data_IF_890937649107
#
_entry.id   IF_890937649107
#
_cell.length_a   1.000
_cell.length_b   1.000
_cell.length_c   1.000
_cell.angle_alpha   90.00
_cell.angle_beta   90.00
_cell.angle_gamma   90.00
#
_symmetry.space_group_name_H-M   'P 1'
#
loop_
_entity.id
_entity.type
_entity.pdbx_description
1 polymer ?
#
# COMPACT_ATOMS: atom_id res chain seq x y z
N UNK A 1 10.73 3.58 17.17
CA UNK A 1 9.49 4.72 16.98
C UNK A 1 10.38 5.86 16.31
N UNK A 2 11.51 6.19 16.36
CA UNK A 2 11.87 6.93 15.65
C UNK A 2 12.57 6.60 14.31
N UNK A 3 12.51 5.43 13.85
CA UNK A 3 12.60 4.87 12.33
C UNK A 3 11.53 5.28 11.93
N UNK A 4 10.44 4.98 11.45
CA UNK A 4 8.95 5.44 10.49
C UNK A 4 9.63 7.30 10.36
N UNK A 5 9.46 7.88 11.41
CA UNK A 5 10.03 9.42 11.02
C UNK A 5 10.54 9.73 10.19
N UNK A 6 12.12 9.04 10.38
CA UNK A 6 13.28 9.50 9.95
C UNK A 6 13.29 9.12 8.36
N UNK A 7 12.66 7.49 8.48
CA UNK A 7 12.54 7.28 7.03
C UNK A 7 10.89 8.04 6.17
N UNK A 8 9.86 8.84 6.78
CA UNK A 8 9.69 9.38 6.21
C UNK A 8 10.16 10.60 5.87
N UNK A 9 10.96 11.23 6.37
CA UNK A 9 11.90 12.75 6.28
C UNK A 9 12.61 12.45 5.36
N UNK A 10 13.15 11.67 4.90
CA UNK A 10 13.89 10.63 3.93
C UNK A 10 13.02 11.22 2.56
N UNK A 11 12.35 9.93 2.68
CA UNK A 11 11.79 10.33 1.31
C UNK A 11 11.02 11.40 1.14
N UNK A 12 10.44 12.50 1.76
CA UNK A 12 10.15 14.09 1.58
C UNK A 12 11.35 14.92 1.45
N UNK A 13 12.55 14.70 1.59
CA UNK A 13 13.58 15.28 0.99
C UNK A 13 14.02 14.97 -0.22
N UNK A 14 14.12 13.56 -0.39
CA UNK A 14 14.76 13.49 -1.66
C UNK A 14 13.78 13.67 -2.51
N UNK A 15 12.43 13.83 -2.61
CA UNK A 15 11.66 13.96 -3.38
C UNK A 15 11.53 15.73 -3.55
N UNK A 16 11.98 16.43 -2.65
CA UNK A 16 11.86 17.81 -2.97
C UNK A 16 13.67 18.01 -3.62
N UNK A 17 14.20 17.15 -3.47
CA UNK A 17 15.64 17.82 -4.14
C UNK A 17 15.10 17.39 -5.45
N UNK A 18 14.57 16.35 -6.00
CA UNK A 18 14.69 15.46 -7.61
C UNK A 18 13.27 15.46 -7.44
N UNK A 19 11.96 16.52 -7.69
CA UNK A 19 10.81 15.83 -7.92
C UNK A 19 10.22 15.76 -9.66
N UNK A 20 11.24 15.94 -10.22
CA UNK A 20 11.29 15.39 -11.40
C UNK A 20 12.09 14.85 -12.15
N UNK A 21 13.12 14.42 -10.88
CA UNK A 21 14.11 13.35 -11.35
C UNK A 21 13.10 11.52 -11.68
N UNK A 22 12.34 11.63 -10.54
CA UNK A 22 10.80 9.96 -10.27
C UNK A 22 10.09 10.04 -11.61
N UNK A 23 10.61 8.65 -12.16
CA UNK A 23 9.22 9.06 -13.16
C UNK A 23 7.88 7.90 -12.81
N UNK A 24 7.22 8.36 -13.27
CA UNK A 24 5.43 7.32 -13.05
C UNK A 24 5.27 6.37 -12.67
N UNK A 25 6.20 5.58 -13.99
CA UNK A 25 6.24 4.17 -13.12
C UNK A 25 6.89 3.73 -12.00
N UNK A 26 7.86 4.84 -11.42
CA UNK A 26 8.65 4.22 -10.07
C UNK A 26 7.70 4.47 -9.23
N UNK A 27 6.69 5.38 -8.99
CA UNK A 27 5.77 6.22 -8.21
C UNK A 27 4.54 5.47 -7.89
N UNK A 28 4.33 4.66 -9.31
CA UNK A 28 3.37 3.70 -9.40
C UNK A 28 3.85 2.54 -8.26
N UNK A 29 4.96 1.85 -8.84
CA UNK A 29 5.41 0.56 -8.10
C UNK A 29 5.52 0.84 -6.46
N UNK A 30 5.88 2.19 -5.85
CA UNK A 30 5.67 2.24 -4.91
C UNK A 30 4.48 2.25 -4.10
N UNK A 31 3.74 2.92 -4.77
CA UNK A 31 2.53 2.80 -4.41
C UNK A 31 1.81 1.70 -4.26
N UNK A 32 1.88 0.61 -5.42
CA UNK A 32 1.90 -0.78 -5.45
C UNK A 32 1.80 -1.55 -3.91
N UNK A 33 3.70 -1.44 -3.73
CA UNK A 33 4.25 -2.18 -2.59
C UNK A 33 3.76 -1.60 -1.36
N UNK A 34 3.74 -0.58 -1.44
CA UNK A 34 2.44 0.25 -0.11
C UNK A 34 0.90 -0.41 -0.09
N UNK A 35 0.79 -0.38 -1.00
CA UNK A 35 -1.05 -1.22 -0.83
C UNK A 35 -0.36 -2.87 -0.15
N UNK A 36 0.36 -3.59 -1.12
CA UNK A 36 0.43 -4.84 -0.31
C UNK A 36 0.84 -4.71 1.02
N UNK A 37 1.87 -3.99 1.75
CA UNK A 37 2.00 -3.87 2.83
C UNK A 37 0.79 -3.36 3.51
N UNK A 38 0.12 -3.15 3.01
CA UNK A 38 -1.11 -2.64 4.00
C UNK A 38 -1.68 -3.29 4.09
N UNK A 39 -1.95 -4.54 3.31
CA UNK A 39 -2.87 -5.79 3.20
C UNK A 39 -1.83 -6.92 4.10
N UNK A 40 -0.31 -7.32 3.91
CA UNK A 40 0.21 -7.75 4.81
C UNK A 40 -0.21 -7.87 6.15
N UNK A 41 0.02 -6.40 6.68
CA UNK A 41 0.48 -5.84 8.28
C UNK A 41 -0.75 -6.69 8.77
N UNK A 42 -1.75 -6.71 8.66
CA UNK A 42 -3.10 -6.91 9.36
C UNK A 42 -2.97 -8.90 9.54
N UNK A 43 -2.49 -9.14 8.30
CA UNK A 43 -2.72 -11.03 8.63
C UNK A 43 -3.48 -11.48 7.95
N UNK A 44 -4.71 -10.88 7.86
CA UNK A 44 -5.80 -11.29 7.77
C UNK A 44 -6.72 -11.18 6.96
N UNK A 45 -6.12 -10.83 5.74
CA UNK A 45 -6.31 -10.51 4.52
C UNK A 45 -6.78 -9.54 4.21
N UNK A 46 -7.47 -8.37 4.99
CA UNK A 46 -7.91 -7.36 4.60
C UNK A 46 -6.78 -6.62 4.74
N UNK A 47 -7.69 -4.76 4.07
CA UNK A 47 -6.33 -4.15 3.89
C UNK A 47 -6.76 -2.62 5.36
N UNK A 48 -5.54 -2.61 5.36
CA UNK A 48 -5.05 -1.49 6.79
C UNK A 48 -5.83 -0.32 6.39
N UNK A 49 -6.38 0.52 7.03
CA UNK A 49 -6.76 1.79 6.64
C UNK A 49 -5.91 2.74 6.87
N UNK A 50 -4.94 2.81 7.04
CA UNK A 50 -3.53 3.78 7.37
C UNK A 50 -2.62 3.31 8.21
N UNK A 51 -1.29 4.05 8.44
CA UNK A 51 -0.53 3.89 9.40
C UNK A 51 0.09 4.95 9.94
N UNK A 52 -0.14 4.75 11.65
CA UNK A 52 0.15 5.37 12.48
C UNK A 52 2.26 6.06 12.88
N UNK A 53 2.11 6.84 12.88
CA UNK A 53 3.89 7.12 13.47
C UNK A 53 3.76 6.52 14.75
N UNK A 54 2.97 6.73 15.76
CA UNK A 54 3.33 6.08 17.18
C UNK A 54 2.92 4.86 17.12
N UNK A 55 1.35 4.11 16.39
CA UNK A 55 1.22 2.97 16.66
C UNK A 55 1.24 2.10 15.61
N UNK A 56 1.76 2.66 14.51
CA UNK A 56 2.07 1.47 13.06
C UNK A 56 1.00 1.34 12.51
N UNK A 57 0.62 0.43 11.97
CA UNK A 57 -0.22 -0.02 10.47
C UNK A 57 -1.51 -0.53 12.02
N UNK A 58 -2.36 0.38 11.36
CA UNK A 58 -3.94 -0.01 11.68
C UNK A 58 -4.63 -1.05 11.16
N UNK A 59 -6.02 -1.64 12.13
CA UNK A 59 -6.15 -2.75 11.86
C UNK A 59 -7.29 -2.58 10.23
N UNK A 60 -7.53 -3.73 9.63
CA UNK A 60 -8.07 -3.45 8.31
C UNK A 60 -9.58 -2.88 8.44
N UNK A 61 -9.88 -2.48 6.94
CA UNK A 61 -11.20 -1.69 7.44
C UNK A 61 -12.26 -1.88 5.92
N UNK A 62 -13.26 -2.23 6.36
CA UNK A 62 -14.32 -3.04 5.15
C UNK A 62 -14.50 -2.13 3.78
N UNK A 63 -14.27 -0.11 4.40
CA UNK A 63 -14.04 0.50 3.36
C UNK A 63 -12.74 0.84 2.48
N UNK A 64 -12.00 0.60 3.26
CA UNK A 64 -10.70 1.05 2.70
C UNK A 64 -10.44 -0.51 1.73
N UNK A 65 -10.91 -1.83 1.88
CA UNK A 65 -10.56 -3.12 1.58
C UNK A 65 -11.49 -3.37 0.53
N UNK A 66 -12.31 -2.36 0.37
CA UNK A 66 -13.33 -2.84 -0.67
C UNK A 66 -12.51 -1.83 -1.61
N UNK A 67 -12.43 -1.03 -1.39
CA UNK A 67 -11.79 0.01 -3.05
C UNK A 67 -10.08 -0.27 -2.95
N UNK A 68 -9.53 -0.85 -2.10
CA UNK A 68 -8.14 -1.95 -2.94
C UNK A 68 -8.10 -3.10 -3.17
N UNK A 69 -9.22 -3.74 -3.43
CA UNK A 69 -9.83 -5.04 -3.66
C UNK A 69 -10.02 -4.91 -5.48
N UNK A 70 -11.26 -3.78 -5.62
CA UNK A 70 -11.07 -2.92 -7.00
C UNK A 70 -9.62 -2.90 -7.72
N UNK A 71 -8.82 -1.98 -6.88
CA UNK A 71 -7.56 -1.52 -7.58
C UNK A 71 -6.79 -2.88 -7.50
N UNK A 72 -6.76 -3.71 -6.78
CA UNK A 72 -5.87 -5.49 -7.43
C UNK A 72 -6.45 -6.15 -8.51
N UNK A 73 -7.55 -5.98 -8.54
CA UNK A 73 -8.34 -6.43 -10.00
C UNK A 73 -7.74 -5.52 -11.29
N UNK A 74 -7.76 -4.40 -11.13
CA UNK A 74 -7.30 -3.80 -12.45
C UNK A 74 -5.86 -3.50 -12.17
N UNK A 75 -5.08 -4.05 -11.42
CA UNK A 75 -3.12 -3.97 -11.46
C UNK A 75 -3.32 -5.53 -11.70
N UNK A 76 -4.26 -6.46 -11.85
CA UNK A 76 -3.98 -7.70 -12.06
C UNK A 76 -4.02 -7.89 -13.49
N UNK A 77 -4.84 -7.45 -14.30
CA UNK A 77 -4.93 -7.20 -15.31
C UNK A 77 -4.42 -6.63 -16.38
N UNK A 78 -3.71 -5.52 -15.67
CA UNK A 78 -2.52 -4.51 -16.36
C UNK A 78 -1.13 -4.54 -16.07
N UNK A 79 -0.63 -5.28 -15.23
CA UNK A 79 0.45 -5.43 -14.11
C UNK A 79 0.71 -6.64 -14.33
N UNK A 80 0.43 -7.15 -13.23
CA UNK A 80 0.79 -8.49 -12.66
C UNK A 80 -0.48 -9.40 -11.94
N UNK A 81 -0.81 -10.74 -12.96
CA UNK A 81 -1.69 -11.65 -12.60
C UNK A 81 -1.65 -11.87 -10.98
N UNK A 82 -0.99 -12.13 -10.35
CA UNK A 82 -0.64 -11.92 -8.78
C UNK A 82 -1.43 -11.24 -8.05
N UNK A 83 -2.07 -10.14 -8.42
CA UNK A 83 -2.78 -9.07 -7.81
C UNK A 83 -4.22 -9.65 -7.54
N UNK A 84 -4.51 -10.70 -8.58
CA UNK A 84 -6.09 -11.41 -8.31
C UNK A 84 -6.28 -11.66 -6.88
N UNK A 85 -5.20 -12.60 -6.69
CA UNK A 85 -4.62 -13.32 -5.20
C UNK A 85 -5.22 -12.86 -4.51
N UNK A 86 -4.71 -11.20 -4.44
CA UNK A 86 -4.64 -10.37 -3.05
C UNK A 86 -6.51 -10.25 -2.96
N UNK A 87 -6.94 -9.40 -3.98
CA UNK A 87 -8.02 -9.00 -3.75
C UNK A 87 -9.61 -9.98 -3.77
N UNK A 88 -8.93 -11.65 -3.82
CA UNK A 88 -9.24 -12.47 -3.38
C UNK A 88 -9.30 -12.78 -2.14
N UNK A 89 -7.73 -12.36 -1.43
CA UNK A 89 -8.13 -12.62 0.39
C UNK A 89 -9.11 -11.71 0.66
N UNK A 90 -8.86 -10.46 0.15
CA UNK A 90 -10.04 -9.47 0.27
C UNK A 90 -11.40 -9.64 0.80
N UNK A 91 -11.69 -10.17 -0.36
CA UNK A 91 -13.23 -10.55 -0.52
C UNK A 91 -13.29 -12.10 0.27
N UNK A 92 -12.74 -12.81 0.90
CA UNK A 92 -12.43 -13.40 1.85
C UNK A 92 -12.35 -13.56 3.38
N UNK A 93 -11.95 -12.48 3.64
CA UNK A 93 -11.79 -11.51 4.73
C UNK A 93 -13.13 -11.14 5.87
N UNK A 94 -14.52 -11.06 4.69
CA UNK A 94 -15.45 -11.11 5.59
C UNK A 94 -15.98 -12.14 5.74
#
# INVERSE_FOLDING_TARGET
MLKPLVAFAGVAWRERRRPALQSIDRHLLEAEAWLCRAQDASGDGGVSYGYSVRGGWRPSYPETSGYIATTFLRLADERDPAYRERALRIFRWR
#
